data_IF_134475619724
#
_entry.id   IF_134475619724
#
_cell.length_a   1.000
_cell.length_b   1.000
_cell.length_c   1.000
_cell.angle_alpha   90.00
_cell.angle_beta   90.00
_cell.angle_gamma   90.00
#
_symmetry.space_group_name_H-M   'P 1'
#
loop_
_entity.id
_entity.type
_entity.pdbx_description
1 polymer ?
#
# COMPACT_ATOMS: atom_id res chain seq x y z
N UNK A 1 -6.87 10.32 7.46
CA UNK A 1 -5.23 9.87 8.31
C UNK A 1 -4.60 9.37 7.18
N UNK A 2 -4.79 9.38 5.64
CA UNK A 2 -4.16 9.72 4.59
C UNK A 2 -3.72 11.07 4.16
N UNK A 3 -2.77 11.89 4.36
CA UNK A 3 -2.34 12.30 3.03
C UNK A 3 -1.88 11.39 2.49
N UNK A 4 -1.85 11.24 1.32
CA UNK A 4 -1.63 10.69 0.03
C UNK A 4 -0.39 10.75 -0.19
N UNK A 5 0.25 9.90 0.48
CA UNK A 5 1.90 10.00 0.46
C UNK A 5 2.26 9.20 -1.12
N UNK A 6 2.77 9.83 -1.77
CA UNK A 6 3.33 9.23 -3.16
C UNK A 6 3.79 7.80 -2.75
N UNK A 7 4.14 7.05 -3.77
CA UNK A 7 4.37 5.80 -3.81
C UNK A 7 4.89 5.90 -5.28
N UNK A 8 6.27 5.83 -5.65
CA UNK A 8 7.02 5.23 -6.45
C UNK A 8 6.99 4.16 -6.99
N UNK A 9 6.34 3.88 -8.30
CA UNK A 9 6.03 2.47 -9.40
C UNK A 9 7.18 2.79 -10.24
N UNK A 10 8.13 1.88 -10.63
CA UNK A 10 9.55 1.86 -11.37
C UNK A 10 9.33 0.55 -12.38
N UNK A 11 8.58 0.68 -13.39
CA UNK A 11 8.72 -0.02 -14.81
C UNK A 11 10.20 -0.30 -14.93
N UNK A 12 10.48 -1.35 -15.01
CA UNK A 12 11.70 -2.43 -15.41
C UNK A 12 12.01 -2.31 -16.42
N UNK A 13 12.70 -2.10 -16.92
CA UNK A 13 13.33 -3.02 -18.64
C UNK A 13 14.44 -3.48 -18.20
N UNK A 14 14.36 -5.08 -18.45
CA UNK A 14 15.49 -6.00 -17.59
C UNK A 14 16.46 -5.67 -18.21
N UNK A 15 17.72 -5.61 -17.79
CA UNK A 15 19.25 -5.53 -18.22
C UNK A 15 19.93 -5.04 -17.22
N UNK A 16 21.10 -5.25 -17.36
CA UNK A 16 22.56 -4.75 -15.73
C UNK A 16 22.20 -3.05 -15.36
N UNK A 17 22.03 -2.64 -16.11
CA UNK A 17 21.75 -0.91 -16.05
C UNK A 17 20.76 -0.85 -14.92
N UNK A 18 19.47 -1.24 -15.57
CA UNK A 18 17.84 -1.00 -14.86
C UNK A 18 18.35 -2.15 -13.57
N UNK A 19 18.93 -3.16 -13.05
CA UNK A 19 18.73 -3.46 -12.14
C UNK A 19 19.74 -3.00 -10.94
N UNK A 20 20.74 -2.39 -11.21
CA UNK A 20 22.08 -1.54 -10.87
C UNK A 20 21.39 -0.35 -10.18
N UNK A 21 20.53 -0.06 -11.36
CA UNK A 21 19.94 1.48 -10.72
C UNK A 21 18.57 1.36 -9.69
N UNK A 22 17.98 0.15 -9.52
CA UNK A 22 16.62 -0.45 -9.24
C UNK A 22 17.10 -0.58 -7.65
N UNK A 23 18.53 -1.36 -7.68
CA UNK A 23 18.86 -1.86 -6.23
C UNK A 23 18.91 -1.50 -4.87
N UNK A 24 19.72 -0.15 -5.06
CA UNK A 24 19.92 0.32 -4.00
C UNK A 24 18.11 0.98 -3.21
N UNK A 25 17.09 1.39 -4.03
CA UNK A 25 16.34 2.14 -4.06
C UNK A 25 15.07 1.08 -3.29
N UNK A 26 15.07 -0.24 -3.50
CA UNK A 26 14.07 -1.70 -3.65
C UNK A 26 14.40 -1.78 -2.33
N UNK A 27 13.00 -1.84 -1.61
CA UNK A 27 13.09 -3.13 -0.23
C UNK A 27 13.56 -4.51 -0.32
N UNK A 28 13.62 -5.01 0.71
CA UNK A 28 14.35 -6.60 0.77
C UNK A 28 13.40 -7.54 -0.12
N UNK A 29 11.92 -7.35 -0.32
CA UNK A 29 11.24 -7.68 -1.45
C UNK A 29 11.60 -7.48 -2.63
N UNK A 30 11.51 -6.27 -3.28
CA UNK A 30 11.69 -5.54 -4.48
C UNK A 30 13.32 -6.18 -4.46
N UNK A 31 14.30 -6.23 -3.63
CA UNK A 31 15.80 -6.82 -4.21
C UNK A 31 15.70 -8.21 -4.83
N UNK A 32 15.09 -8.67 -3.78
CA UNK A 32 14.69 -10.24 -3.90
C UNK A 32 14.10 -11.15 -5.77
N UNK A 33 13.05 -9.50 -5.55
CA UNK A 33 12.57 -10.04 -7.10
C UNK A 33 13.34 -9.77 -8.27
N UNK A 34 14.30 -8.28 -7.90
CA UNK A 34 15.04 -8.04 -9.03
C UNK A 34 16.14 -9.47 -9.25
N UNK A 35 16.45 -10.07 -8.28
CA UNK A 35 17.16 -11.64 -8.12
C UNK A 35 16.46 -12.20 -9.02
N UNK A 36 15.14 -12.63 -9.04
CA UNK A 36 14.90 -13.76 -9.48
C UNK A 36 14.14 -13.49 -11.20
N UNK A 37 13.98 -11.92 -11.18
CA UNK A 37 13.68 -11.32 -12.66
C UNK A 37 15.03 -11.33 -13.42
N UNK A 38 16.27 -11.45 -12.61
CA UNK A 38 17.65 -11.29 -13.20
C UNK A 38 17.64 -12.16 -15.23
N UNK A 39 17.26 -12.79 -15.04
CA UNK A 39 17.22 -13.18 -16.62
C UNK A 39 15.86 -13.36 -17.64
N UNK A 40 14.79 -12.74 -16.80
CA UNK A 40 13.95 -12.02 -17.74
C UNK A 40 13.85 -11.31 -18.79
N UNK A 41 13.12 -11.34 -20.23
CA UNK A 41 13.10 -10.20 -20.80
C UNK A 41 11.61 -9.66 -20.94
N UNK A 42 11.04 -9.51 -19.96
CA UNK A 42 9.47 -8.66 -19.72
C UNK A 42 10.17 -7.85 -18.89
N UNK A 43 9.06 -6.74 -19.45
CA UNK A 43 9.52 -5.43 -18.43
C UNK A 43 8.34 -6.12 -17.16
N UNK A 44 8.75 -5.39 -15.68
CA UNK A 44 7.72 -5.23 -14.80
C UNK A 44 7.97 -4.46 -13.71
N UNK A 45 7.41 -4.50 -12.65
CA UNK A 45 6.94 -3.03 -11.81
C UNK A 45 7.51 -3.82 -10.79
N UNK A 46 8.18 -2.46 -9.82
CA UNK A 46 8.98 -2.82 -8.76
C UNK A 46 8.13 -1.38 -7.69
N UNK A 47 8.04 -1.15 -6.35
CA UNK A 47 8.05 -0.82 -5.58
C UNK A 47 8.93 0.40 -5.52
N UNK A 48 9.25 1.72 -5.33
CA UNK A 48 10.69 2.50 -4.83
C UNK A 48 10.52 3.55 -4.02
N UNK A 49 11.63 4.05 -3.29
CA UNK A 49 11.42 5.18 -2.17
C UNK A 49 11.30 6.24 -2.85
N UNK A 50 11.60 6.67 -4.42
CA UNK A 50 12.23 7.83 -4.95
C UNK A 50 12.41 7.49 -6.29
N UNK A 51 12.01 9.00 -6.94
CA UNK A 51 11.99 8.68 -8.56
C UNK A 51 13.36 7.80 -9.10
N UNK A 52 13.62 7.08 -9.55
CA UNK A 52 15.05 6.37 -10.40
C UNK A 52 14.89 6.42 -12.14
N UNK A 53 14.33 7.22 -12.37
CA UNK A 53 14.10 7.11 -13.87
C UNK A 53 15.37 7.39 -14.74
N UNK A 54 15.55 6.44 -15.31
CA UNK A 54 16.62 6.84 -16.36
C UNK A 54 16.90 5.38 -17.29
N UNK A 55 18.10 4.80 -17.89
CA UNK A 55 18.28 3.83 -18.80
C UNK A 55 17.89 2.44 -18.43
N UNK A 56 16.73 2.12 -18.47
CA UNK A 56 16.13 1.03 -18.79
C UNK A 56 14.82 1.04 -17.22
N UNK A 57 14.78 1.99 -17.07
CA UNK A 57 13.58 2.56 -15.58
C UNK A 57 13.12 3.15 -16.03
N UNK A 58 11.50 3.57 -15.40
CA UNK A 58 10.72 4.47 -15.86
C UNK A 58 9.75 4.42 -14.50
N UNK A 59 9.45 5.44 -13.93
CA UNK A 59 8.94 5.72 -12.23
C UNK A 59 7.89 6.45 -12.51
N UNK A 60 7.00 5.71 -12.35
CA UNK A 60 5.29 6.68 -12.28
C UNK A 60 4.84 7.19 -10.51
N UNK A 61 5.02 8.30 -10.36
CA UNK A 61 4.00 8.41 -9.01
C UNK A 61 2.76 7.96 -9.17
N UNK A 62 2.45 7.68 -8.13
CA UNK A 62 1.29 6.60 -7.88
C UNK A 62 0.71 7.16 -6.49
N UNK A 63 -0.60 7.05 -6.37
CA UNK A 63 -1.64 7.32 -4.81
C UNK A 63 -1.34 6.04 -3.77
N UNK A 64 -0.61 6.47 -2.90
CA UNK A 64 -0.63 5.16 -1.68
C UNK A 64 -1.81 4.91 -1.09
N UNK A 65 -2.20 3.66 -0.88
CA UNK A 65 -3.66 3.77 -0.39
C UNK A 65 -3.34 3.87 1.36
N UNK A 66 -2.10 2.81 1.80
CA UNK A 66 -1.96 2.93 3.04
C UNK A 66 -0.16 3.80 3.49
N UNK A 67 -0.42 4.02 4.40
CA UNK A 67 0.73 4.48 4.92
C UNK A 67 1.66 3.45 4.56
N UNK A 68 3.16 3.68 5.15
CA UNK A 68 3.92 3.21 5.26
C UNK A 68 4.51 2.71 6.75
N UNK A 69 3.56 3.36 7.93
CA UNK A 69 3.25 3.20 8.85
C UNK A 69 1.82 3.71 9.11
N UNK A 70 1.03 2.60 9.30
CA UNK A 70 -0.51 3.12 9.14
C UNK A 70 -0.87 2.99 10.73
N UNK A 71 -2.21 4.09 10.91
CA UNK A 71 -2.55 4.13 12.05
C UNK A 71 -4.19 3.95 12.51
N UNK A 72 -4.55 3.32 13.05
CA UNK A 72 -6.35 2.34 13.36
C UNK A 72 -6.25 1.32 12.65
N UNK A 73 -5.69 0.58 12.35
CA UNK A 73 -5.68 -0.38 10.93
C UNK A 73 -6.95 -1.37 11.42
N UNK A 74 -6.81 -1.55 13.04
CA UNK A 74 -8.49 -2.34 13.00
C UNK A 74 -9.75 -1.53 12.85
N UNK A 75 -9.94 -0.36 12.57
CA UNK A 75 -10.59 0.22 12.62
C UNK A 75 -10.88 0.38 10.74
N UNK A 76 -9.74 1.05 10.58
CA UNK A 76 -9.97 1.18 9.11
C UNK A 76 -10.07 -0.22 8.03
N UNK A 77 -9.42 -1.26 8.35
CA UNK A 77 -9.98 -2.20 7.78
C UNK A 77 -8.49 -2.47 6.66
N UNK A 78 -8.68 -3.11 5.77
CA UNK A 78 -8.24 -3.56 4.91
C UNK A 78 -9.00 -3.34 3.29
N UNK A 79 -8.52 -3.99 2.01
CA UNK A 79 -8.85 -4.17 0.70
C UNK A 79 -8.58 -5.37 -0.19
N UNK A 80 -9.27 -5.96 -0.69
CA UNK A 80 -9.12 -7.35 -1.29
C UNK A 80 -8.18 -7.02 -2.41
N UNK A 81 -7.59 -7.91 -3.32
CA UNK A 81 -6.75 -7.88 -4.63
C UNK A 81 -7.47 -6.69 -5.78
N UNK A 82 -8.72 -7.22 -5.86
CA UNK A 82 -9.62 -6.19 -6.57
C UNK A 82 -9.78 -4.89 -6.44
N UNK A 83 -9.52 -4.19 -4.98
CA UNK A 83 -9.78 -3.23 -4.71
C UNK A 83 -11.11 -2.65 -3.78
N UNK A 84 -12.09 -3.71 -3.56
CA UNK A 84 -12.69 -3.42 -2.56
C UNK A 84 -12.69 -3.63 -1.27
N UNK A 85 -13.61 -2.89 -0.23
CA UNK A 85 -13.26 -2.70 1.03
C UNK A 85 -13.79 -4.30 1.85
N UNK A 86 -12.55 -5.00 2.75
CA UNK A 86 -13.20 -6.64 2.93
C UNK A 86 -13.50 -6.29 4.66
N UNK A 87 -12.89 -5.24 5.35
CA UNK A 87 -13.39 -5.14 6.56
C UNK A 87 -12.91 -3.67 7.25
N UNK A 88 -13.49 -3.45 8.39
CA UNK A 88 -13.64 -2.10 9.28
C UNK A 88 -14.30 -0.55 7.95
N UNK A 89 -13.71 0.61 8.46
CA UNK A 89 -14.66 1.36 7.50
C UNK A 89 -13.94 1.41 5.57
N UNK A 90 -13.22 0.62 5.18
CA UNK A 90 -12.92 0.19 3.85
C UNK A 90 -14.37 -0.64 3.83
N UNK A 91 -14.48 -1.82 4.41
CA UNK A 91 -15.94 -2.28 3.95
C UNK A 91 -17.13 -1.49 4.23
N UNK A 92 -17.18 -0.54 5.41
CA UNK A 92 -18.41 0.22 5.55
C UNK A 92 -19.03 1.18 4.55
N UNK A 93 -17.62 1.79 3.75
CA UNK A 93 -17.89 2.75 2.58
C UNK A 93 -17.28 3.10 1.40
N UNK A 94 -17.12 1.17 1.22
CA UNK A 94 -16.72 0.57 -0.13
C UNK A 94 -17.77 0.99 -1.56
N UNK A 95 -18.79 1.05 -1.75
CA UNK A 95 -19.70 1.75 -2.33
C UNK A 95 -19.39 4.06 -2.61
N UNK A 96 -18.66 4.45 -1.54
CA UNK A 96 -18.19 5.35 -1.60
C UNK A 96 -16.57 6.04 -1.79
N UNK A 97 -15.76 4.43 -1.08
CA UNK A 97 -14.55 4.87 -1.36
C UNK A 97 -14.22 4.28 -2.82
N UNK A 98 -14.63 2.77 -3.16
CA UNK A 98 -14.43 2.01 -4.46
C UNK A 98 -14.81 2.89 -6.01
N UNK A 99 -13.80 3.47 -6.48
CA UNK A 99 -13.72 3.86 -7.98
C UNK A 99 -13.88 2.64 -9.07
N UNK A 100 -14.15 1.91 -9.16
CA UNK A 100 -14.23 0.87 -10.20
C UNK A 100 -13.08 1.05 -11.41
N UNK A 101 -11.65 2.08 -11.03
CA UNK A 101 -11.44 2.64 -12.46
C UNK A 101 -10.12 2.73 -11.57
N UNK A 102 -9.07 2.35 -12.32
CA UNK A 102 -7.76 2.13 -12.13
C UNK A 102 -6.50 2.93 -13.13
N UNK A 103 -5.40 3.41 -12.54
CA UNK A 103 -4.54 3.84 -13.46
C UNK A 103 -3.87 2.23 -13.84
N UNK A 104 -4.11 2.80 -15.35
CA UNK A 104 -3.37 1.54 -16.24
C UNK A 104 -2.09 2.00 -17.22
N UNK A 105 -1.22 1.10 -17.09
CA UNK A 105 0.10 1.47 -17.65
C UNK A 105 -0.07 0.21 -18.75
N UNK A 106 0.02 0.90 -20.19
CA UNK A 106 0.53 0.60 -21.57
C UNK A 106 1.89 0.39 -21.72
N UNK A 107 2.20 -0.45 -22.38
CA UNK A 107 3.24 -0.91 -22.70
C UNK A 107 3.19 -1.87 -23.79
N UNK A 108 3.84 -1.13 -25.25
CA UNK A 108 4.29 -1.86 -26.39
C UNK A 108 5.06 -3.03 -26.24
N UNK A 109 5.01 -4.49 -26.60
CA UNK A 109 5.92 -5.61 -25.99
C UNK A 109 6.23 -6.02 -27.60
N UNK A 110 7.12 -6.92 -27.92
CA UNK A 110 7.41 -7.70 -29.37
C UNK A 110 6.76 -9.12 -28.58
N UNK A 111 6.64 -10.12 -29.86
CA UNK A 111 6.43 -11.26 -29.59
C UNK A 111 7.15 -12.24 -28.78
N UNK A 112 8.71 -11.25 -28.53
CA UNK A 112 9.27 -12.39 -27.22
C UNK A 112 9.22 -11.61 -25.93
N UNK A 113 8.04 -10.71 -25.90
CA UNK A 113 7.96 -9.59 -24.48
C UNK A 113 8.87 -8.73 -24.25
N UNK A 114 9.83 -8.29 -25.14
CA UNK A 114 10.47 -7.32 -24.93
C UNK A 114 9.71 -5.64 -25.43
N UNK A 115 10.05 -5.00 -24.67
CA UNK A 115 9.61 -3.31 -25.01
C UNK A 115 10.13 -3.27 -26.93
N UNK A 116 9.36 -2.87 -27.49
CA UNK A 116 9.23 -2.54 -28.66
C UNK A 116 9.83 -0.99 -28.73
N UNK A 117 11.11 -0.89 -29.44
CA UNK A 117 11.63 0.22 -29.17
C UNK A 117 11.03 1.33 -30.20
N UNK A 118 11.56 2.34 -29.66
CA UNK A 118 10.76 3.76 -30.14
C UNK A 118 9.36 4.10 -29.44
N UNK A 119 8.21 2.80 -28.84
CA UNK A 119 7.13 3.10 -27.90
C UNK A 119 7.74 3.47 -26.34
N UNK A 120 7.26 4.68 -26.47
CA UNK A 120 6.98 4.73 -24.74
C UNK A 120 5.61 4.72 -24.03
N UNK A 121 5.96 4.18 -22.55
CA UNK A 121 4.65 3.22 -22.32
C UNK A 121 4.01 4.28 -21.48
N UNK A 122 2.70 4.18 -22.12
CA UNK A 122 1.87 5.17 -21.68
C UNK A 122 0.91 4.88 -20.33
N UNK A 123 1.02 5.76 -19.50
CA UNK A 123 0.04 5.97 -18.07
C UNK A 123 -1.17 6.61 -18.11
N UNK A 124 -2.21 5.75 -18.29
CA UNK A 124 -3.98 6.34 -18.78
C UNK A 124 -4.27 5.70 -17.29
N UNK A 125 -4.80 7.01 -16.72
CA UNK A 125 -5.14 7.78 -15.31
C UNK A 125 -6.78 7.57 -15.04
N UNK A 126 -7.37 7.04 -14.22
CA UNK A 126 -8.57 6.61 -13.94
C UNK A 126 -9.06 8.16 -14.24
N UNK A 127 -10.30 7.88 -14.64
CA UNK A 127 -11.29 9.71 -15.11
C UNK A 127 -11.77 10.10 -13.71
N UNK A 128 -12.24 9.02 -12.31
CA UNK A 128 -12.94 8.99 -11.29
C UNK A 128 -11.65 9.69 -10.37
N UNK A 129 -11.77 10.95 -10.02
CA UNK A 129 -11.36 11.43 -8.98
C UNK A 129 -11.38 10.37 -7.57
N UNK A 130 -10.88 9.87 -7.16
CA UNK A 130 -11.37 9.42 -5.52
C UNK A 130 -11.73 10.05 -4.45
N UNK A 131 -12.73 9.49 -4.15
CA UNK A 131 -13.34 10.28 -2.64
C UNK A 131 -12.69 9.94 -1.53
N UNK A 132 -12.80 10.76 -0.52
CA UNK A 132 -11.99 10.72 0.44
C UNK A 132 -12.98 10.76 2.06
N UNK A 133 -12.87 10.01 2.88
CA UNK A 133 -13.26 10.22 4.05
C UNK A 133 -12.84 10.56 5.18
N UNK A 134 -13.33 12.12 6.00
CA UNK A 134 -12.80 12.43 7.44
C UNK A 134 -12.81 11.95 8.50
N UNK A 135 -12.16 11.14 9.10
CA UNK A 135 -12.70 10.57 10.26
C UNK A 135 -12.44 11.99 11.84
N UNK A 136 -13.01 11.76 12.49
CA UNK A 136 -12.68 12.63 13.68
C UNK A 136 -11.61 12.52 15.00
N UNK A 137 -11.23 11.03 14.36
CA UNK A 137 -9.49 10.42 14.89
C UNK A 137 -8.40 11.65 15.12
N UNK A 138 -7.75 11.68 15.71
CA UNK A 138 -6.46 12.42 16.22
C UNK A 138 -5.60 11.84 15.88
N UNK A 139 -4.35 12.15 14.65
CA UNK A 139 -3.04 11.27 14.51
C UNK A 139 -2.32 11.33 15.64
N UNK A 140 -2.09 12.35 16.22
CA UNK A 140 -1.06 12.23 17.62
C UNK A 140 -1.88 11.66 18.93
N UNK A 141 -3.01 12.07 19.17
CA UNK A 141 -4.08 10.67 19.67
C UNK A 141 -3.54 9.41 19.60
N UNK A 142 -4.12 9.24 18.79
CA UNK A 142 -4.01 7.39 18.20
C UNK A 142 -2.91 7.31 18.13
N UNK A 143 -1.47 7.38 17.65
CA UNK A 143 -0.17 7.23 17.76
C UNK A 143 -0.26 6.94 19.31
N UNK A 144 0.00 7.78 20.05
CA UNK A 144 0.20 8.05 21.64
C UNK A 144 -0.78 6.98 21.82
N UNK A 145 -1.58 6.56 21.91
CA UNK A 145 -2.96 5.69 22.13
C UNK A 145 -1.87 3.76 21.91
N UNK A 146 -1.75 3.91 20.79
CA UNK A 146 -0.72 2.91 20.29
C UNK A 146 0.05 2.52 20.59
N UNK A 147 0.86 3.29 20.69
CA UNK A 147 2.56 3.35 21.22
C UNK A 147 2.07 2.38 22.96
N UNK A 148 1.14 3.79 23.85
CA UNK A 148 0.99 3.08 25.03
C UNK A 148 0.30 1.58 25.10
N UNK A 149 -0.52 0.86 24.06
CA UNK A 149 -1.42 -0.07 23.76
C UNK A 149 0.01 -1.05 24.02
N UNK A 150 1.03 -1.18 22.98
CA UNK A 150 1.84 -1.99 22.54
C UNK A 150 2.65 -2.36 23.30
N UNK A 151 2.74 -1.27 24.72
CA UNK A 151 4.00 -1.32 26.14
C UNK A 151 3.39 -2.52 26.69
N UNK A 152 2.00 -2.05 27.08
CA UNK A 152 0.67 -2.19 28.36
C UNK A 152 -0.05 -3.15 27.89
N UNK A 153 -0.01 -4.03 26.72
CA UNK A 153 -1.14 -5.09 26.94
C UNK A 153 -0.99 -6.13 25.80
N UNK A 154 -1.04 -6.97 25.85
CA UNK A 154 -1.05 -8.03 24.63
C UNK A 154 -2.14 -8.39 23.59
N UNK A 155 -3.58 -8.06 24.20
CA UNK A 155 -4.64 -8.12 23.81
C UNK A 155 -5.71 -7.06 24.41
N UNK A 156 -6.68 -6.14 23.64
CA UNK A 156 -7.30 -5.12 24.56
C UNK A 156 -7.30 -4.41 23.31
N UNK A 157 -8.57 -2.98 23.92
CA UNK A 157 -8.62 -2.06 23.34
C UNK A 157 -8.54 -0.65 23.80
N UNK A 158 -8.22 0.16 23.61
CA UNK A 158 -8.44 1.52 24.07
C UNK A 158 -9.27 2.71 23.31
N UNK A 159 -10.26 3.16 23.92
CA UNK A 159 -11.19 4.01 23.04
C UNK A 159 -11.18 5.69 23.84
N UNK A 160 -10.40 6.47 23.09
CA UNK A 160 -10.82 7.41 23.33
C UNK A 160 -11.63 8.81 23.09
N UNK A 161 -12.58 9.53 23.54
CA UNK A 161 -14.16 9.65 22.95
C UNK A 161 -13.89 11.35 23.81
N UNK A 162 -13.97 12.27 22.74
CA UNK A 162 -14.44 13.75 23.47
C UNK A 162 -15.79 14.11 23.65
N UNK A 163 -15.66 14.03 25.42
CA UNK A 163 -16.83 13.99 26.11
C UNK A 163 -17.64 15.51 25.68
N UNK A 164 -17.13 16.36 25.00
CA UNK A 164 -17.86 17.62 25.00
C UNK A 164 -18.60 17.34 23.30
N UNK A 165 -17.85 16.62 22.58
CA UNK A 165 -18.76 16.60 20.99
C UNK A 165 -19.07 14.81 20.64
N UNK A 166 -18.79 14.15 21.43
CA UNK A 166 -18.94 12.72 20.94
C UNK A 166 -18.05 12.01 20.29
N UNK A 167 -16.80 12.71 19.70
CA UNK A 167 -16.30 12.79 18.70
C UNK A 167 -15.11 11.78 19.28
N UNK A 168 -14.77 10.36 18.65
CA UNK A 168 -13.73 9.06 18.89
C UNK A 168 -12.52 9.09 18.17
N UNK A 169 -11.73 10.28 18.94
CA UNK A 169 -10.20 11.20 19.14
C UNK A 169 -8.99 9.48 18.81
N UNK A 170 -9.39 8.67 19.20
CA UNK A 170 -8.19 7.42 18.74
C UNK A 170 -9.23 6.36 19.18
N UNK A 171 -8.87 5.35 18.15
CA UNK A 171 -9.40 3.70 19.01
C UNK A 171 -8.49 3.23 18.41
N UNK A 172 -7.73 1.73 19.36
CA UNK A 172 -6.78 1.04 19.33
C UNK A 172 -7.62 -0.67 19.72
N UNK A 173 -6.92 -1.36 18.87
CA UNK A 173 -7.56 -2.43 19.49
C UNK A 173 -5.95 -3.75 19.38
N UNK A 174 -5.78 -4.51 20.07
CA UNK A 174 -4.78 -5.55 19.87
C UNK A 174 -5.18 -6.97 19.95
N UNK A 175 -5.05 -7.84 19.35
CA UNK A 175 -3.50 -7.72 18.35
C UNK A 175 -4.04 -7.38 17.30
N UNK A 176 -2.95 -6.22 16.55
CA UNK A 176 -3.26 -5.85 15.60
C UNK A 176 -3.04 -6.63 14.07
N UNK A 177 -2.91 -6.17 13.04
CA UNK A 177 -2.57 -6.85 11.93
C UNK A 177 -1.46 -5.59 11.01
N UNK A 178 -1.71 -6.35 9.53
CA UNK A 178 -0.69 -5.65 8.80
C UNK A 178 -1.74 -5.71 7.65
N UNK A 179 -2.52 -4.43 7.52
CA UNK A 179 -3.30 -4.15 6.10
C UNK A 179 -2.78 -4.44 4.66
N UNK A 180 -1.34 -4.15 4.60
CA UNK A 180 -0.58 -4.60 3.32
C UNK A 180 -0.18 -6.26 3.00
N UNK A 181 -0.44 -7.27 4.03
CA UNK A 181 -0.43 -8.13 4.13
C UNK A 181 -1.17 -8.91 5.36
N UNK A 182 -2.48 -9.01 4.71
CA UNK A 182 -3.02 -9.47 5.70
C UNK A 182 -3.22 -11.24 5.87
N UNK A 183 -3.46 -11.60 4.58
CA UNK A 183 -2.93 -13.34 4.69
C UNK A 183 -1.97 -13.83 5.90
N UNK A 184 -0.22 -13.36 6.13
CA UNK A 184 0.63 -13.70 6.87
C UNK A 184 0.04 -13.51 8.43
N UNK A 185 -0.56 -11.98 8.67
CA UNK A 185 -0.94 -11.45 9.42
C UNK A 185 -2.61 -13.00 10.24
N UNK A 186 -3.21 -12.63 9.25
CA UNK A 186 -4.55 -13.81 9.70
C UNK A 186 -4.26 -15.29 10.41
N UNK A 187 -3.09 -16.17 9.27
CA UNK A 187 -2.54 -17.05 9.34
C UNK A 187 -1.76 -16.71 11.21
N UNK A 188 -0.93 -16.04 11.47
CA UNK A 188 -0.85 -15.35 12.92
C UNK A 188 -1.69 -15.66 14.05
N UNK A 189 -2.65 -14.60 13.55
CA UNK A 189 -4.06 -14.72 14.27
C UNK A 189 -4.86 -15.86 14.92
N UNK A 190 -4.86 -16.52 13.78
CA UNK A 190 -5.55 -18.09 14.23
C UNK A 190 -4.44 -18.80 15.32
N UNK A 191 -4.14 -18.86 15.17
CA UNK A 191 -2.98 -19.59 16.27
C UNK A 191 -3.11 -18.93 17.45
N UNK A 192 -3.09 -17.87 17.49
CA UNK A 192 -3.13 -17.24 19.05
C UNK A 192 -4.75 -17.22 19.64
N UNK A 193 -5.65 -17.80 18.64
CA UNK A 193 -7.02 -18.27 19.41
C UNK A 193 -7.39 -19.98 19.84
N UNK A 194 -6.42 -20.60 19.80
CA UNK A 194 -6.72 -22.18 20.02
C UNK A 194 -6.06 -21.92 21.71
N UNK A 195 -7.05 -22.66 22.48
CA UNK A 195 -6.40 -22.89 24.40
C UNK A 195 -5.81 -24.09 24.23
#
# INVERSE_FOLDING_TARGET
LTGLSEQWLALCFPGESSYARLYPYADADGQARLYRERNTSRPFLLDVVQDVSGLGVRCYAVPRRYAAAPLAEQLIGYLDSEGHGVAGLEAALDDLLYTGERDTLHCAVTAQGRLQRGSEPILEKADSAPQGVRLTLSRSIQRAAEGVAAESMATGCILIIDVSSGKVRACVSLPGFDAANVGESLLSLIHISEP
#
